data_IF_971152593884
#
_entry.id   IF_971152593884
#
_cell.length_a   1.000
_cell.length_b   1.000
_cell.length_c   1.000
_cell.angle_alpha   90.00
_cell.angle_beta   90.00
_cell.angle_gamma   90.00
#
_symmetry.space_group_name_H-M   'P 1'
#
loop_
_entity.id
_entity.type
_entity.pdbx_description
1 polymer ?
#
# COMPACT_ATOMS: atom_id res chain seq x y z
N UNK A 1 58.13 1.31 77.03
CA UNK A 1 58.31 0.97 76.31
C UNK A 1 57.25 -0.36 75.15
N UNK A 2 56.41 -0.21 74.64
CA UNK A 2 55.85 -1.22 74.15
C UNK A 2 54.96 0.00 72.64
N UNK A 3 55.58 -1.01 71.46
CA UNK A 3 55.42 -0.14 70.51
C UNK A 3 54.28 -0.60 69.97
N UNK A 4 53.02 0.13 69.13
CA UNK A 4 51.82 -0.43 68.19
C UNK A 4 52.43 -0.24 67.08
N UNK A 5 52.46 -1.42 66.02
CA UNK A 5 52.96 -1.18 64.73
C UNK A 5 50.97 -1.23 64.94
N UNK A 6 50.72 -0.46 63.63
CA UNK A 6 49.71 0.28 63.14
C UNK A 6 49.61 -0.58 61.49
N UNK A 7 48.54 -1.24 60.74
CA UNK A 7 48.56 -2.03 59.98
C UNK A 7 47.77 -1.10 58.95
N UNK A 8 48.07 -0.82 57.88
CA UNK A 8 47.09 -0.37 57.18
C UNK A 8 46.41 -1.21 55.91
N UNK A 9 45.50 -1.36 55.98
CA UNK A 9 44.64 -1.94 55.15
C UNK A 9 44.44 -0.67 54.01
N UNK A 10 45.38 -1.43 52.64
CA UNK A 10 44.72 -0.68 51.12
C UNK A 10 43.67 -1.69 50.95
N UNK A 11 42.42 -0.65 50.93
CA UNK A 11 40.80 -1.28 50.44
C UNK A 11 41.52 -0.94 48.56
N UNK A 12 41.62 -1.46 47.39
CA UNK A 12 41.63 -1.28 46.11
C UNK A 12 40.17 -1.43 45.65
N UNK A 13 39.74 -0.17 45.53
CA UNK A 13 38.56 -0.14 45.36
C UNK A 13 38.82 -0.23 42.98
N UNK A 14 38.18 -1.55 42.96
CA UNK A 14 38.46 -1.76 41.73
C UNK A 14 37.03 -1.16 40.78
N UNK A 15 37.11 0.19 40.49
CA UNK A 15 35.96 1.27 39.49
C UNK A 15 36.04 -0.43 38.00
N UNK A 16 35.15 -0.78 38.22
CA UNK A 16 34.52 -1.57 37.21
C UNK A 16 33.88 -0.40 36.31
N UNK A 17 35.06 -0.16 34.86
CA UNK A 17 34.31 0.99 33.69
C UNK A 17 32.84 -0.02 33.57
N UNK A 18 32.31 0.56 33.15
CA UNK A 18 31.31 -0.41 32.48
C UNK A 18 31.60 -0.50 30.79
N UNK A 19 31.81 -1.67 30.59
CA UNK A 19 32.10 -2.27 29.23
C UNK A 19 31.14 -1.51 28.29
N UNK A 20 31.19 -0.39 27.68
CA UNK A 20 30.36 -0.02 26.58
C UNK A 20 30.66 -1.21 25.40
N UNK A 21 29.71 -1.92 25.12
CA UNK A 21 29.78 -2.85 24.22
C UNK A 21 29.86 -1.72 22.93
N UNK A 22 31.45 -1.14 22.30
CA UNK A 22 31.57 -1.21 21.57
C UNK A 22 30.75 -2.19 20.23
N UNK A 23 29.70 -2.21 19.72
CA UNK A 23 29.35 -2.34 18.65
C UNK A 23 30.43 -2.38 17.42
N UNK A 24 31.14 -3.82 17.63
CA UNK A 24 31.86 -3.59 16.11
C UNK A 24 30.94 -4.00 14.84
N UNK A 25 31.63 -2.73 14.37
CA UNK A 25 30.64 -2.84 12.96
C UNK A 25 30.99 -4.10 12.48
N UNK A 26 29.81 -4.66 12.33
CA UNK A 26 30.20 -6.13 11.78
C UNK A 26 30.01 -6.00 10.09
N UNK A 27 31.27 -6.56 9.60
CA UNK A 27 31.12 -6.28 8.02
C UNK A 27 29.86 -7.27 7.57
N UNK A 28 28.59 -8.66 8.26
CA UNK A 28 27.63 -8.47 8.54
C UNK A 28 26.18 -7.94 8.97
N UNK A 29 25.12 -8.24 7.69
CA UNK A 29 23.81 -7.88 8.93
C UNK A 29 23.91 -8.55 10.49
N UNK A 30 23.30 -7.85 11.39
CA UNK A 30 22.92 -8.31 12.70
C UNK A 30 21.51 -8.01 12.54
N UNK A 31 21.03 -8.72 13.58
CA UNK A 31 19.48 -9.02 13.90
C UNK A 31 18.67 -7.40 14.34
N UNK A 32 19.77 -6.40 14.39
CA UNK A 32 19.32 -5.30 15.05
C UNK A 32 18.98 -4.23 13.84
N UNK A 33 20.42 -4.30 12.39
CA UNK A 33 20.32 -3.75 11.82
C UNK A 33 18.73 -3.59 10.79
N UNK A 34 18.04 -4.75 11.68
CA UNK A 34 16.26 -4.46 10.81
C UNK A 34 15.84 -3.26 11.16
N UNK A 35 16.34 -2.55 11.86
CA UNK A 35 15.38 -0.96 12.54
C UNK A 35 16.13 -0.15 11.78
N UNK A 36 17.71 0.06 11.42
CA UNK A 36 18.26 0.59 10.25
C UNK A 36 17.58 0.56 8.96
N UNK A 37 16.94 -0.55 8.29
CA UNK A 37 16.25 -0.72 7.34
C UNK A 37 15.70 0.16 6.84
N UNK A 38 15.58 1.46 5.76
CA UNK A 38 14.48 2.28 5.39
C UNK A 38 13.80 1.79 4.46
N UNK A 39 12.47 1.99 4.00
CA UNK A 39 11.75 1.50 2.97
C UNK A 39 11.01 2.62 2.63
N UNK A 40 10.72 2.27 0.94
CA UNK A 40 10.24 3.46 0.21
C UNK A 40 8.75 2.84 -0.06
N UNK A 41 7.67 4.08 -0.12
CA UNK A 41 6.53 3.67 -1.09
C UNK A 41 5.88 4.63 -1.85
N UNK A 42 4.69 3.75 -2.40
CA UNK A 42 3.46 5.19 -2.94
C UNK A 42 4.20 6.33 -3.56
N UNK A 43 5.05 6.29 -5.00
CA UNK A 43 5.38 6.95 -5.28
C UNK A 43 4.68 7.80 -6.41
N UNK A 44 4.40 8.70 -6.06
CA UNK A 44 3.43 9.98 -6.58
C UNK A 44 4.17 11.00 -7.96
N UNK A 45 3.63 10.96 -9.08
CA UNK A 45 4.16 11.70 -10.05
C UNK A 45 3.14 13.05 -9.99
N UNK A 46 3.74 14.16 -9.59
CA UNK A 46 2.81 15.42 -10.07
C UNK A 46 2.03 15.41 -11.47
N UNK A 47 1.03 16.17 -11.93
CA UNK A 47 0.65 15.69 -12.89
C UNK A 47 1.23 16.71 -14.61
N UNK A 48 2.15 17.61 -13.99
CA UNK A 48 3.33 17.70 -15.05
C UNK A 48 4.47 17.14 -15.04
N UNK A 49 4.84 15.82 -14.28
CA UNK A 49 5.95 15.03 -14.82
C UNK A 49 7.18 15.11 -13.78
N UNK A 50 7.14 16.51 -13.22
CA UNK A 50 8.31 17.26 -12.36
C UNK A 50 8.75 17.08 -11.37
N UNK A 51 7.98 15.74 -10.53
CA UNK A 51 7.97 16.32 -8.98
C UNK A 51 7.51 14.75 -8.06
N UNK A 52 8.20 13.93 -7.78
CA UNK A 52 7.83 12.75 -7.03
C UNK A 52 7.43 13.16 -5.64
N UNK A 53 6.34 13.12 -5.56
CA UNK A 53 6.27 13.04 -3.36
C UNK A 53 6.03 11.36 -3.25
N UNK A 54 6.60 10.67 -2.23
CA UNK A 54 6.87 9.35 -2.02
C UNK A 54 6.68 9.28 -0.17
N UNK A 55 6.33 8.21 0.16
CA UNK A 55 6.90 7.65 1.64
C UNK A 55 7.82 6.96 1.89
N UNK A 56 8.92 7.53 2.90
CA UNK A 56 9.72 6.63 3.70
C UNK A 56 9.50 6.35 5.58
N UNK A 57 9.53 4.97 5.48
CA UNK A 57 9.72 4.22 6.38
C UNK A 57 10.56 4.07 6.68
N UNK A 58 10.40 4.23 8.58
CA UNK A 58 11.54 3.87 9.27
C UNK A 58 11.35 3.08 10.45
N UNK A 59 12.20 2.60 10.99
CA UNK A 59 11.57 1.79 12.70
C UNK A 59 12.62 2.42 14.07
N UNK A 60 11.77 2.70 14.57
CA UNK A 60 12.78 2.69 16.02
C UNK A 60 12.73 1.63 17.09
N UNK A 61 14.32 1.29 17.27
CA UNK A 61 14.27 0.46 18.03
C UNK A 61 13.76 0.84 19.49
N UNK A 62 14.02 1.80 19.94
CA UNK A 62 13.52 1.91 21.10
C UNK A 62 11.84 1.66 21.62
N UNK A 63 11.02 1.91 20.88
CA UNK A 63 10.17 1.60 20.74
C UNK A 63 8.96 0.66 20.06
N UNK A 64 9.84 0.05 19.35
CA UNK A 64 9.87 -1.24 18.40
C UNK A 64 8.67 -1.03 17.04
N UNK A 65 8.38 0.28 17.59
CA UNK A 65 7.64 1.08 15.93
C UNK A 65 8.38 1.47 14.79
N UNK A 66 7.48 1.63 13.88
CA UNK A 66 7.32 1.79 12.74
C UNK A 66 6.74 3.28 12.11
N UNK A 67 7.43 4.23 11.75
CA UNK A 67 6.68 5.58 11.47
C UNK A 67 7.13 5.69 9.78
N UNK A 68 6.19 6.71 9.38
CA UNK A 68 6.63 7.10 7.59
C UNK A 68 6.36 8.50 7.43
N UNK A 69 7.48 8.91 7.01
CA UNK A 69 7.16 10.53 6.59
C UNK A 69 6.75 10.55 4.95
N UNK A 70 6.69 11.81 4.68
CA UNK A 70 6.34 11.98 3.15
C UNK A 70 7.73 12.98 2.72
N UNK A 71 8.36 12.44 1.44
CA UNK A 71 9.33 13.37 0.87
C UNK A 71 9.14 13.42 -0.92
N UNK A 72 10.02 14.28 -0.96
CA UNK A 72 9.55 15.27 -2.56
C UNK A 72 10.83 15.12 -3.09
N UNK A 73 11.24 14.33 -4.39
CA UNK A 73 12.32 14.37 -5.46
C UNK A 73 11.32 15.08 -6.56
N UNK A 74 12.65 16.06 -7.33
CA UNK A 74 12.06 16.05 -8.68
C UNK A 74 12.29 14.85 -9.80
N UNK A 75 12.16 14.82 -10.61
CA UNK A 75 12.35 13.47 -11.91
C UNK A 75 13.39 14.04 -12.56
N UNK A 76 14.61 15.22 -12.37
CA UNK A 76 15.69 15.11 -12.81
C UNK A 76 16.77 14.19 -11.40
N UNK A 77 16.24 13.83 -10.37
CA UNK A 77 16.58 13.63 -8.81
C UNK A 77 16.90 15.12 -8.11
N UNK A 78 17.17 16.12 -8.82
CA UNK A 78 17.15 17.20 -7.49
C UNK A 78 16.04 17.80 -6.47
N UNK A 79 16.64 18.62 -5.52
CA UNK A 79 15.31 19.60 -5.00
C UNK A 79 15.07 17.98 -3.91
N UNK A 80 16.29 16.97 -3.66
CA UNK A 80 15.76 16.01 -2.62
C UNK A 80 15.12 16.06 -0.75
N UNK A 81 14.47 16.18 -0.48
CA UNK A 81 14.10 16.77 0.91
C UNK A 81 12.93 15.83 1.68
N UNK A 82 13.02 15.87 2.78
CA UNK A 82 11.26 15.49 3.89
C UNK A 82 10.40 16.88 3.24
N UNK A 83 9.00 15.83 2.98
CA UNK A 83 8.13 17.32 2.99
C UNK A 83 7.61 17.04 4.48
N UNK A 84 6.83 16.07 5.03
CA UNK A 84 6.96 16.07 6.75
C UNK A 84 7.86 15.36 7.63
N UNK A 85 7.48 16.03 9.16
CA UNK A 85 8.08 15.12 10.18
C UNK A 85 8.01 14.63 10.79
N UNK A 86 8.24 14.14 11.93
CA UNK A 86 8.00 13.78 13.02
C UNK A 86 7.70 11.93 13.15
N UNK A 87 7.35 11.70 14.95
CA UNK A 87 7.14 10.21 14.74
C UNK A 87 5.68 10.06 14.22
N UNK A 88 5.15 9.92 13.48
CA UNK A 88 3.60 9.79 12.75
C UNK A 88 3.74 8.95 11.77
N UNK A 89 3.05 8.33 11.06
CA UNK A 89 2.33 7.66 10.06
C UNK A 89 1.92 8.48 9.13
N UNK A 90 2.59 9.47 8.38
CA UNK A 90 2.04 10.26 7.30
C UNK A 90 2.43 9.17 5.39
N UNK A 91 0.94 9.09 5.21
CA UNK A 91 0.78 7.89 3.89
C UNK A 91 -0.19 8.17 2.95
N UNK A 92 -0.22 7.85 1.92
CA UNK A 92 -1.18 8.20 0.81
C UNK A 92 -1.18 9.12 0.18
N UNK A 93 -0.12 9.69 0.13
CA UNK A 93 -0.18 11.36 -0.75
C UNK A 93 -0.70 11.01 -2.33
N UNK A 94 -1.55 11.74 -2.36
CA UNK A 94 -2.16 12.30 -3.97
C UNK A 94 -2.01 13.55 -4.08
N UNK A 95 -1.83 13.95 -5.43
CA UNK A 95 -1.44 15.21 -5.93
C UNK A 95 -3.10 15.47 -6.00
N UNK A 96 -3.18 16.87 -6.12
CA UNK A 96 -4.36 17.71 -6.84
C UNK A 96 -4.45 17.86 -8.26
N UNK A 97 -5.49 17.60 -9.01
CA UNK A 97 -5.16 17.28 -10.49
C UNK A 97 -4.16 18.90 -10.90
N UNK A 98 -4.78 20.03 -10.31
CA UNK A 98 -3.81 21.10 -10.80
C UNK A 98 -2.40 21.18 -10.01
N UNK A 99 -2.04 20.15 -9.90
CA UNK A 99 -0.20 19.80 -8.95
C UNK A 99 -0.24 20.84 -8.10
N UNK A 100 -1.06 21.84 -7.53
CA UNK A 100 -0.64 22.60 -6.47
C UNK A 100 -0.88 22.24 -5.48
N UNK A 101 -1.42 20.73 -4.49
CA UNK A 101 -1.56 20.65 -3.31
C UNK A 101 -1.50 18.65 -3.57
N UNK A 102 -0.85 18.55 -1.93
CA UNK A 102 -1.07 16.85 -2.17
C UNK A 102 -1.72 16.89 -0.80
N UNK A 103 -2.82 16.08 -0.88
CA UNK A 103 -3.99 15.18 0.19
C UNK A 103 -2.78 14.09 0.88
N UNK A 104 -3.05 13.72 2.12
CA UNK A 104 -2.42 12.21 2.60
C UNK A 104 -2.86 12.12 3.93
N UNK A 105 -2.76 10.96 4.44
CA UNK A 105 -3.15 10.69 5.95
C UNK A 105 -2.25 10.45 6.92
N UNK A 106 -2.59 11.13 8.13
CA UNK A 106 -1.90 11.34 8.96
C UNK A 106 -2.43 11.46 10.48
N UNK A 107 -1.57 10.43 11.08
CA UNK A 107 -1.69 10.41 12.85
C UNK A 107 -1.48 11.24 13.95
N UNK A 108 -1.25 12.49 13.23
CA UNK A 108 -0.33 13.25 14.26
C UNK A 108 -1.49 14.17 14.84
N UNK A 109 -2.73 13.93 14.92
CA UNK A 109 -3.49 14.60 16.21
C UNK A 109 -4.22 13.43 16.81
N UNK A 110 -3.82 12.38 16.30
CA UNK A 110 -3.88 10.66 17.15
C UNK A 110 -5.00 10.17 16.39
N UNK A 111 -5.70 10.26 16.00
CA UNK A 111 -6.97 9.85 14.93
C UNK A 111 -6.17 10.02 13.62
N UNK A 112 -6.46 8.85 12.73
CA UNK A 112 -5.35 9.23 11.51
C UNK A 112 -6.79 10.34 10.59
N UNK A 113 -6.55 11.11 9.91
CA UNK A 113 -7.07 12.62 9.44
C UNK A 113 -6.63 12.41 8.16
N UNK A 114 -7.31 13.38 7.11
CA UNK A 114 -6.76 13.97 5.60
C UNK A 114 -6.31 14.93 5.84
N UNK A 115 -5.03 15.40 5.34
CA UNK A 115 -4.08 16.43 5.55
C UNK A 115 -4.07 17.09 4.07
N UNK A 116 -4.34 18.10 3.89
CA UNK A 116 -3.69 19.21 2.57
C UNK A 116 -2.22 19.54 2.88
N UNK A 117 -1.88 19.52 2.09
CA UNK A 117 -0.77 20.25 1.88
C UNK A 117 -0.42 21.36 0.97
N UNK A 118 0.00 22.33 0.90
CA UNK A 118 0.03 23.74 -0.55
C UNK A 118 1.38 23.66 -0.64
N UNK A 119 1.88 22.96 -2.20
CA UNK A 119 3.05 23.16 -2.10
C UNK A 119 4.32 24.41 -2.65
N UNK A 120 3.64 25.51 -2.68
CA UNK A 120 4.34 26.68 -2.21
C UNK A 120 4.21 27.17 -1.60
N UNK A 121 3.39 27.40 -0.24
CA UNK A 121 3.67 27.89 1.08
C UNK A 121 4.37 26.93 1.89
N UNK A 122 4.08 25.65 1.90
CA UNK A 122 4.35 24.51 2.72
C UNK A 122 3.32 24.40 3.62
N UNK A 123 2.54 25.24 3.75
CA UNK A 123 1.17 24.94 5.30
C UNK A 123 0.92 23.55 4.39
N UNK A 124 0.05 23.38 5.96
CA UNK A 124 -0.34 21.73 5.89
C UNK A 124 -1.41 22.12 6.65
N UNK A 125 -3.12 21.70 6.51
CA UNK A 125 -3.72 21.40 7.19
C UNK A 125 -4.89 20.32 7.54
N UNK A 126 -5.61 19.58 8.69
CA UNK A 126 -6.63 18.67 8.37
C UNK A 126 -7.60 19.03 7.79
N UNK A 127 -8.02 18.69 6.81
CA UNK A 127 -9.56 18.67 5.96
C UNK A 127 -10.68 17.78 6.57
N UNK A 128 -10.50 17.03 7.32
CA UNK A 128 -11.37 16.11 8.11
C UNK A 128 -11.37 16.20 9.98
N UNK A 129 -12.17 15.76 10.63
CA UNK A 129 -12.52 15.30 11.67
C UNK A 129 -13.05 14.47 11.94
N UNK A 130 -12.56 12.86 11.94
CA UNK A 130 -12.99 11.71 11.49
C UNK A 130 -13.01 11.58 13.31
N UNK A 131 -14.13 10.40 12.97
CA UNK A 131 -13.81 9.09 14.76
C UNK A 131 -13.26 7.79 13.90
N UNK A 132 -12.84 7.46 12.80
CA UNK A 132 -12.46 6.28 12.15
C UNK A 132 -11.52 6.48 10.74
N UNK A 133 -10.74 5.71 10.97
CA UNK A 133 -9.36 6.31 9.84
C UNK A 133 -10.30 5.73 8.94
N UNK A 134 -9.86 7.29 8.05
CA UNK A 134 -9.94 6.85 5.75
C UNK A 134 -9.46 5.74 5.50
N UNK A 135 -10.11 5.29 4.62
CA UNK A 135 -9.36 4.38 3.53
C UNK A 135 -9.32 5.39 2.22
N UNK A 136 -8.34 4.76 1.41
CA UNK A 136 -8.01 5.49 -0.07
C UNK A 136 -8.31 7.08 0.26
N UNK A 137 -7.87 7.54 -1.27
CA UNK A 137 -7.94 9.18 -0.61
C UNK A 137 -7.54 9.13 -2.45
N UNK A 138 -8.72 10.07 -3.00
CA UNK A 138 -8.93 10.40 -4.20
C UNK A 138 -9.41 12.05 -4.39
N UNK A 139 -8.19 13.15 -5.00
CA UNK A 139 -9.50 14.20 -5.38
C UNK A 139 -10.30 14.14 -6.49
N UNK A 140 -11.31 14.75 -6.99
CA UNK A 140 -12.13 14.99 -7.98
C UNK A 140 -10.88 15.74 -8.79
N UNK A 141 -11.54 15.10 -10.32
CA UNK A 141 -11.26 15.28 -11.43
C UNK A 141 -10.92 17.24 -11.59
N UNK A 142 -11.93 18.11 -11.07
CA UNK A 142 -12.42 19.33 -10.59
C UNK A 142 -11.24 19.88 -9.39
N UNK A 143 -11.17 19.09 -8.63
CA UNK A 143 -10.11 19.17 -7.86
C UNK A 143 -10.79 19.68 -5.81
N UNK A 144 -12.03 19.95 -6.28
CA UNK A 144 -13.53 20.47 -5.06
C UNK A 144 -13.30 19.72 -4.26
N UNK A 145 -13.19 18.42 -4.10
CA UNK A 145 -13.67 17.35 -3.29
C UNK A 145 -12.60 16.24 -3.14
N UNK A 146 -12.36 15.38 -2.29
CA UNK A 146 -11.99 14.29 -1.58
C UNK A 146 -12.85 13.09 -1.22
N UNK A 147 -12.60 12.20 -1.99
CA UNK A 147 -13.64 11.33 -1.84
C UNK A 147 -12.51 10.07 -1.07
N UNK A 148 -13.18 9.85 0.12
CA UNK A 148 -12.51 8.46 0.83
C UNK A 148 -13.59 7.55 1.38
N UNK A 149 -13.17 6.21 1.89
CA UNK A 149 -13.89 5.29 2.32
C UNK A 149 -13.28 5.26 4.01
N UNK A 150 -14.70 4.90 4.80
CA UNK A 150 -14.26 4.54 5.74
C UNK A 150 -15.27 4.17 6.96
N UNK A 151 -15.00 2.87 7.88
CA UNK A 151 -16.08 2.59 8.87
C UNK A 151 -16.98 2.70 9.57
N UNK A 152 -18.49 2.91 9.31
CA UNK A 152 -19.50 3.07 9.83
C UNK A 152 -19.63 2.36 10.93
N UNK A 153 -19.39 2.13 12.16
CA UNK A 153 -19.99 1.36 13.71
C UNK A 153 -21.21 1.20 13.77
N UNK A 154 -21.46 0.35 13.66
CA UNK A 154 -22.65 -0.57 14.56
C UNK A 154 -22.40 -1.23 15.27
N UNK A 155 -23.87 -1.15 16.20
CA UNK A 155 -23.62 -1.53 17.91
C UNK A 155 -23.38 -3.05 17.65
N UNK A 156 -22.01 -3.33 18.98
CA UNK A 156 -21.95 -5.05 18.19
C UNK A 156 -23.11 -5.59 19.41
N UNK A 157 -23.76 -6.69 18.58
CA UNK A 157 -24.75 -7.93 19.36
C UNK A 157 -24.72 -8.26 20.72
N UNK A 158 -25.36 -7.38 21.74
CA UNK A 158 -25.29 -7.93 22.69
C UNK A 158 -26.20 -9.17 23.51
N UNK A 159 -26.08 -10.40 23.86
CA UNK A 159 -26.64 -11.39 23.92
C UNK A 159 -27.46 -10.80 25.39
N UNK A 160 -27.24 -10.33 26.61
CA UNK A 160 -27.60 -10.09 27.67
C UNK A 160 -27.00 -8.93 28.48
N UNK A 161 -27.22 -8.19 29.28
CA UNK A 161 -26.92 -7.56 30.15
C UNK A 161 -25.83 -8.42 30.90
N UNK A 162 -24.42 -7.75 31.39
CA UNK A 162 -23.74 -8.25 31.84
C UNK A 162 -24.18 -7.22 33.66
N UNK A 163 -24.04 -7.83 35.08
CA UNK A 163 -23.79 -6.80 36.25
C UNK A 163 -22.80 -5.95 35.99
N UNK A 164 -23.12 -4.66 36.36
CA UNK A 164 -22.04 -3.71 36.89
C UNK A 164 -20.87 -4.80 37.67
N UNK A 165 -19.63 -4.27 37.40
CA UNK A 165 -18.49 -4.67 38.63
C UNK A 165 -18.58 -3.58 39.68
N UNK A 166 -18.54 -4.68 41.02
CA UNK A 166 -18.63 -3.39 41.99
C UNK A 166 -17.07 -2.93 42.01
N UNK A 167 -17.02 -1.97 43.03
CA UNK A 167 -16.40 -0.55 42.69
C UNK A 167 -14.93 -1.25 43.07
N UNK A 168 -14.23 -0.88 42.38
CA UNK A 168 -12.58 -1.44 42.62
C UNK A 168 -12.38 -2.89 42.76
N UNK A 169 -13.49 -3.62 41.68
CA UNK A 169 -13.04 -5.06 40.97
C UNK A 169 -12.79 -5.04 39.48
N UNK A 170 -11.42 -6.03 39.49
CA UNK A 170 -11.26 -6.53 38.33
C UNK A 170 -11.40 -7.67 38.02
N UNK A 171 -12.61 -7.42 36.90
CA UNK A 171 -13.52 -8.40 36.42
C UNK A 171 -12.33 -8.19 35.06
N UNK A 172 -12.72 -9.94 34.59
CA UNK A 172 -12.58 -10.45 33.09
C UNK A 172 -13.28 -9.34 31.80
N UNK A 173 -12.79 -9.13 30.61
CA UNK A 173 -13.00 -8.37 29.76
C UNK A 173 -14.94 -9.35 29.31
N UNK A 174 -15.61 -8.84 28.97
CA UNK A 174 -17.08 -9.82 28.76
C UNK A 174 -16.98 -10.24 27.81
N UNK A 175 -17.42 -11.47 27.38
CA UNK A 175 -17.39 -12.36 26.44
C UNK A 175 -18.46 -11.36 25.56
N UNK A 176 -17.06 -11.48 23.93
CA UNK A 176 -17.42 -10.93 22.99
C UNK A 176 -18.22 -12.25 22.24
N UNK A 177 -19.53 -11.40 21.31
CA UNK A 177 -20.21 -12.37 20.08
C UNK A 177 -20.35 -11.64 19.00
N UNK A 178 -19.92 -12.71 17.93
CA UNK A 178 -20.19 -11.95 16.46
C UNK A 178 -21.17 -13.51 15.55
N UNK A 179 -21.82 -13.24 14.79
CA UNK A 179 -22.51 -13.92 14.06
C UNK A 179 -22.02 -13.64 12.91
N UNK A 180 -20.78 -12.91 12.36
CA UNK A 180 -19.97 -12.23 10.73
C UNK A 180 -19.26 -13.98 11.04
N UNK A 181 -18.89 -14.53 9.46
CA UNK A 181 -17.88 -15.55 9.51
C UNK A 181 -16.13 -14.53 9.35
N UNK A 182 -16.08 -13.37 8.90
CA UNK A 182 -15.02 -13.17 9.10
C UNK A 182 -15.34 -12.09 10.24
N UNK A 183 -15.01 -12.61 11.21
CA UNK A 183 -14.85 -11.92 12.73
C UNK A 183 -13.19 -11.57 13.17
N UNK A 184 -12.20 -12.13 12.53
CA UNK A 184 -11.28 -11.98 12.67
C UNK A 184 -9.95 -11.84 11.19
N UNK A 185 -9.05 -10.95 11.53
CA UNK A 185 -7.98 -10.28 10.26
C UNK A 185 -7.16 -10.65 10.92
N UNK A 186 -5.80 -11.08 10.26
CA UNK A 186 -4.52 -11.04 10.22
C UNK A 186 -4.01 -9.24 10.29
N UNK A 187 -2.95 -9.42 11.39
CA UNK A 187 -2.67 -7.59 11.49
C UNK A 187 -3.87 -6.55 12.10
N UNK A 188 -5.14 -7.14 11.79
CA UNK A 188 -6.40 -6.18 12.08
C UNK A 188 -6.64 -6.83 13.95
N UNK A 189 -6.76 -7.91 14.48
CA UNK A 189 -6.98 -8.55 15.25
C UNK A 189 -8.88 -8.83 14.76
N UNK A 190 -9.29 -8.39 16.04
CA UNK A 190 -10.70 -8.76 15.22
C UNK A 190 -11.61 -7.36 15.08
N UNK A 191 -12.11 -7.84 13.71
CA UNK A 191 -12.90 -7.02 13.10
C UNK A 191 -14.11 -6.56 13.57
N UNK A 192 -14.04 -4.79 13.84
CA UNK A 192 -15.02 -4.06 14.31
C UNK A 192 -16.36 -4.28 13.50
N UNK A 193 -17.54 -4.27 14.43
CA UNK A 193 -18.95 -4.56 13.47
C UNK A 193 -18.98 -2.90 12.89
N UNK A 194 -19.65 -2.91 11.49
CA UNK A 194 -19.97 -2.00 10.86
C UNK A 194 -19.87 -2.27 9.07
N UNK A 195 -20.04 -1.20 8.32
CA UNK A 195 -19.74 -1.34 7.03
C UNK A 195 -19.43 -0.25 6.75
N UNK A 196 -18.58 -0.43 5.88
CA UNK A 196 -17.24 0.56 5.23
C UNK A 196 -18.11 1.35 4.07
N UNK A 197 -17.97 2.65 4.26
CA UNK A 197 -18.88 3.40 3.38
C UNK A 197 -18.08 4.49 2.43
N UNK A 198 -18.44 5.18 1.58
CA UNK A 198 -18.01 6.12 0.71
C UNK A 198 -18.38 7.54 1.44
N UNK A 199 -17.21 8.34 1.60
CA UNK A 199 -17.46 9.82 1.69
C UNK A 199 -16.99 10.99 0.80
N UNK A 200 -17.20 12.19 0.79
CA UNK A 200 -16.84 13.51 0.16
C UNK A 200 -16.58 14.16 0.88
N UNK A 201 -15.80 14.84 1.62
CA UNK A 201 -15.20 16.34 1.98
C UNK A 201 -14.61 17.07 0.61
N UNK A 202 -15.22 18.65 0.99
CA UNK A 202 -14.56 19.73 0.33
C UNK A 202 -13.23 19.63 0.56
N UNK A 203 -12.50 19.95 -0.12
CA UNK A 203 -11.18 20.09 -0.86
C UNK A 203 -9.88 21.36 0.27
N UNK A 204 -11.26 22.20 0.69
CA UNK A 204 -10.88 23.28 1.47
C UNK A 204 -10.79 23.19 3.02
N UNK A 205 -11.47 21.68 3.29
CA UNK A 205 -11.77 21.33 4.57
C UNK A 205 -13.09 21.78 4.71
N UNK A 206 -14.23 20.78 5.66
CA UNK A 206 -15.28 21.18 6.22
C UNK A 206 -16.25 19.83 6.67
N UNK A 207 -17.30 19.52 7.06
CA UNK A 207 -17.91 18.43 7.27
C UNK A 207 -17.84 17.49 5.96
N UNK A 208 -17.09 15.88 6.35
CA UNK A 208 -17.37 14.73 5.02
C UNK A 208 -19.42 14.78 4.99
N UNK A 209 -19.33 14.27 3.99
CA UNK A 209 -20.53 13.32 3.45
C UNK A 209 -20.68 11.76 3.28
N UNK A 210 -21.03 11.17 3.73
CA UNK A 210 -21.34 10.27 3.62
C UNK A 210 -22.56 10.12 2.08
N UNK A 211 -21.86 9.46 0.78
CA UNK A 211 -22.65 8.79 -0.33
C UNK A 211 -23.41 7.99 -0.36
N UNK A 212 -22.60 6.98 0.47
CA UNK A 212 -23.34 5.08 0.46
C UNK A 212 -23.64 4.96 1.41
N UNK A 213 -24.67 4.01 1.76
CA UNK A 213 -25.28 3.74 2.79
C UNK A 213 -25.66 2.37 3.12
N UNK A 214 -26.57 1.33 3.82
CA UNK A 214 -26.78 0.35 4.01
C UNK A 214 -26.27 -0.65 4.53
N UNK A 215 -26.50 -1.68 4.42
CA UNK A 215 -26.01 -3.25 5.70
C UNK A 215 -25.14 -3.86 4.91
N UNK A 216 -24.39 -3.32 4.00
CA UNK A 216 -23.66 -4.23 3.48
C UNK A 216 -22.29 -2.83 2.90
N UNK A 217 -21.15 -3.37 2.48
CA UNK A 217 -19.39 -2.63 2.91
C UNK A 217 -19.30 -2.44 1.09
N UNK A 218 -18.78 -1.00 1.23
CA UNK A 218 -18.41 -0.50 0.00
C UNK A 218 -16.92 -0.81 -0.26
N UNK A 219 -16.74 -1.98 -0.76
CA UNK A 219 -15.30 -2.67 -0.89
C UNK A 219 -15.22 -4.27 -0.70
N UNK A 220 -13.85 -4.90 -0.89
CA UNK A 220 -13.81 -6.16 -0.99
C UNK A 220 -13.92 -7.02 0.44
N UNK A 221 -13.84 -7.72 0.56
CA UNK A 221 -13.90 -8.47 2.08
C UNK A 221 -12.17 -8.71 2.75
N UNK A 222 -11.30 -8.69 1.56
CA UNK A 222 -10.07 -9.43 2.04
C UNK A 222 -9.03 -7.78 1.38
N UNK A 223 -9.53 -6.95 0.74
CA UNK A 223 -8.79 -5.31 0.20
C UNK A 223 -9.51 -3.99 0.32
N UNK A 224 -9.52 -3.29 1.16
CA UNK A 224 -10.28 -1.93 1.63
C UNK A 224 -11.17 -1.67 0.68
N UNK A 225 -11.34 -0.42 0.26
CA UNK A 225 -12.36 0.08 -0.60
C UNK A 225 -11.62 0.71 -2.03
N UNK A 226 -12.25 0.05 -3.29
CA UNK A 226 -11.41 0.38 -4.62
C UNK A 226 -12.72 1.40 -5.24
N UNK A 227 -11.99 2.26 -5.71
CA UNK A 227 -13.14 3.25 -6.13
C UNK A 227 -12.34 4.49 -7.10
N UNK A 228 -12.57 5.17 -7.93
CA UNK A 228 -12.50 6.45 -8.37
C UNK A 228 -13.19 7.46 -9.14
N UNK A 229 -12.99 8.35 -9.99
CA UNK A 229 -14.03 9.24 -9.99
C UNK A 229 -14.55 9.17 -11.47
N UNK A 230 -15.59 9.50 -11.67
CA UNK A 230 -15.56 10.03 -12.92
C UNK A 230 -14.86 11.19 -13.72
N UNK A 231 -14.77 11.42 -15.08
CA UNK A 231 -14.07 12.99 -14.96
C UNK A 231 -14.74 13.84 -15.18
N UNK A 232 -15.69 13.92 -15.00
CA UNK A 232 -16.81 14.57 -14.79
C UNK A 232 -17.12 15.58 -13.20
N UNK A 233 -16.47 14.54 -12.45
CA UNK A 233 -16.42 14.89 -10.74
C UNK A 233 -17.79 14.32 -10.66
N UNK A 234 -18.75 13.67 -11.26
CA UNK A 234 -20.43 13.40 -10.57
C UNK A 234 -20.25 12.33 -9.71
N UNK A 235 -19.54 10.91 -10.17
CA UNK A 235 -20.12 9.61 -9.83
C UNK A 235 -18.43 9.43 -9.46
N UNK A 236 -18.82 7.81 -8.64
CA UNK A 236 -17.58 7.53 -8.32
C UNK A 236 -17.99 5.99 -8.74
N UNK A 237 -16.67 5.16 -9.50
CA UNK A 237 -17.16 3.72 -9.22
C UNK A 237 -16.45 3.23 -8.85
N UNK A 238 -16.95 2.05 -8.04
CA UNK A 238 -16.49 1.41 -7.15
C UNK A 238 -16.81 -0.09 -7.18
N UNK A 239 -15.94 -1.45 -6.51
CA UNK A 239 -16.23 -2.44 -6.13
C UNK A 239 -17.16 -2.97 -4.97
N UNK A 240 -17.62 -3.28 -5.18
CA UNK A 240 -18.89 -3.93 -4.13
C UNK A 240 -19.51 -5.68 -3.97
N UNK A 241 -19.20 -5.51 -2.78
CA UNK A 241 -20.04 -7.10 -2.69
C UNK A 241 -21.51 -6.85 -1.74
N UNK A 242 -22.80 -6.00 -2.97
CA UNK A 242 -23.95 -6.17 -2.20
C UNK A 242 -24.98 -7.27 -2.00
N UNK A 243 -24.30 -8.44 -2.21
CA UNK A 243 -25.44 -9.53 -2.30
C UNK A 243 -25.73 -9.78 -1.15
N UNK A 244 -27.72 -10.27 -0.83
CA UNK A 244 -27.87 -11.16 0.47
C UNK A 244 -26.91 -11.98 1.36
N UNK A 245 -26.70 -12.80 0.66
CA UNK A 245 -25.46 -13.80 0.78
C UNK A 245 -24.04 -13.76 0.71
N UNK A 246 -23.92 -12.61 1.06
CA UNK A 246 -22.20 -11.80 0.42
C UNK A 246 -21.46 -12.11 1.30
N UNK A 247 -21.34 -13.45 2.34
CA UNK A 247 -20.72 -13.54 3.11
C UNK A 247 -20.08 -14.86 3.16
N UNK A 248 -21.22 -16.12 2.39
CA UNK A 248 -21.13 -17.26 1.51
C UNK A 248 -20.52 -16.86 0.25
N UNK A 249 -20.60 -15.52 -0.22
CA UNK A 249 -20.03 -15.49 -1.40
C UNK A 249 -18.81 -14.56 -1.72
N UNK A 250 -17.95 -14.21 -0.89
CA UNK A 250 -17.02 -13.25 -0.66
C UNK A 250 -16.20 -12.63 -1.34
N UNK A 251 -16.68 -13.62 -2.65
CA UNK A 251 -15.21 -13.25 -3.72
C UNK A 251 -16.03 -13.24 -5.11
N UNK A 252 -17.60 -12.41 -4.65
CA UNK A 252 -18.64 -12.21 -5.79
C UNK A 252 -18.83 -10.64 -5.75
N UNK A 253 -17.60 -9.86 -6.00
CA UNK A 253 -17.99 -8.77 -5.77
C UNK A 253 -18.28 -8.13 -7.46
N UNK A 254 -19.16 -6.75 -7.48
CA UNK A 254 -19.34 -6.41 -8.43
C UNK A 254 -19.03 -4.90 -9.08
N UNK A 255 -19.03 -4.11 -9.81
CA UNK A 255 -18.93 -2.96 -9.94
C UNK A 255 -19.91 -1.90 -10.03
N UNK A 256 -19.97 -0.77 -9.42
CA UNK A 256 -21.26 0.08 -9.06
C UNK A 256 -20.79 1.26 -9.55
N UNK A 257 -21.93 2.41 -9.99
CA UNK A 257 -21.35 3.48 -10.34
C UNK A 257 -22.51 4.23 -9.32
N UNK A 258 -21.67 5.39 -8.71
CA UNK A 258 -23.05 5.84 -7.29
C UNK A 258 -22.62 7.63 -7.54
N UNK A 259 -23.81 7.56 -8.38
CA UNK A 259 -23.97 9.55 -8.17
C UNK A 259 -23.57 9.99 -6.57
N UNK A 260 -22.41 11.35 -6.72
CA UNK A 260 -22.47 11.73 -5.47
C UNK A 260 -23.58 12.83 -4.79
N UNK A 261 -24.26 12.82 -5.83
CA UNK A 261 -24.99 14.47 -5.09
C UNK A 261 -26.28 13.95 -4.48
N UNK A 262 -26.61 12.47 -4.80
CA UNK A 262 -27.69 11.87 -4.17
C UNK A 262 -27.57 10.49 -3.61
N UNK A 263 -26.48 9.49 -3.83
CA UNK A 263 -26.08 8.24 -3.90
C UNK A 263 -26.96 6.85 -4.75
N UNK A 264 -27.39 7.52 -5.44
CA UNK A 264 -27.93 6.79 -6.36
C UNK A 264 -26.83 5.81 -6.97
N UNK A 265 -27.25 4.60 -7.24
CA UNK A 265 -26.39 3.60 -7.92
C UNK A 265 -26.91 2.88 -8.81
N UNK A 266 -26.09 2.24 -9.74
CA UNK A 266 -26.22 1.52 -11.01
C UNK A 266 -24.87 0.11 -10.97
N UNK A 267 -25.69 -0.93 -10.75
CA UNK A 267 -25.05 -2.19 -11.26
C UNK A 267 -24.30 -2.03 -12.76
N UNK A 268 -23.37 -2.05 -12.68
CA UNK A 268 -22.69 -2.36 -14.37
C UNK A 268 -22.00 -3.92 -14.38
N UNK A 269 -21.50 -4.76 -13.56
CA UNK A 269 -21.43 -5.74 -13.75
C UNK A 269 -22.11 -6.55 -12.90
N UNK A 270 -22.60 -7.93 -13.62
CA UNK A 270 -23.23 -9.04 -12.66
C UNK A 270 -22.55 -10.73 -13.08
N UNK A 271 -21.09 -10.62 -13.29
CA UNK A 271 -20.74 -12.23 -13.87
C UNK A 271 -20.33 -12.17 -11.76
N UNK A 272 -20.44 -13.87 -12.36
CA UNK A 272 -19.91 -15.16 -10.80
C UNK A 272 -18.32 -14.59 -10.69
N UNK A 273 -17.77 -14.21 -9.57
CA UNK A 273 -16.33 -13.98 -8.95
C UNK A 273 -15.93 -12.32 -9.04
N UNK A 274 -14.43 -12.38 -8.73
CA UNK A 274 -14.40 -10.66 -8.04
C UNK A 274 -14.13 -10.01 -9.10
N UNK A 275 -14.99 -8.79 -9.67
CA UNK A 275 -14.68 -8.22 -10.15
C UNK A 275 -14.42 -6.51 -9.37
N UNK A 276 -13.00 -6.12 -9.79
CA UNK A 276 -12.66 -5.03 -8.56
C UNK A 276 -11.33 -4.03 -9.59
N UNK A 277 -11.17 -2.68 -8.98
CA UNK A 277 -10.07 -2.07 -9.06
C UNK A 277 -10.71 -0.97 -10.51
N UNK A 278 -12.00 -0.79 -10.14
CA UNK A 278 -12.29 -0.23 -11.59
C UNK A 278 -11.93 0.96 -11.72
N UNK A 279 -12.01 1.30 -12.69
CA UNK A 279 -11.13 3.27 -13.75
C UNK A 279 -11.44 3.57 -14.50
N UNK A 280 -12.13 4.58 -14.41
CA UNK A 280 -12.88 5.39 -15.71
C UNK A 280 -11.70 5.96 -16.92
N UNK A 281 -11.95 5.66 -18.15
CA UNK A 281 -11.20 6.17 -18.96
C UNK A 281 -11.00 7.55 -19.23
N UNK A 282 -10.21 8.53 -19.10
CA UNK A 282 -10.07 10.11 -19.77
C UNK A 282 -11.24 10.73 -20.23
N UNK A 283 -11.79 9.83 -21.33
CA UNK A 283 -12.65 10.54 -22.16
C UNK A 283 -14.21 10.57 -21.28
N UNK A 284 -14.46 9.93 -20.73
CA UNK A 284 -15.48 9.17 -19.68
C UNK A 284 -16.34 8.09 -20.07
N UNK A 285 -15.52 7.18 -21.45
CA UNK A 285 -16.94 6.51 -22.08
C UNK A 285 -16.56 4.84 -21.66
N UNK A 286 -15.31 4.51 -20.68
CA UNK A 286 -14.83 2.94 -21.10
C UNK A 286 -14.64 3.04 -19.56
N UNK A 287 -15.15 1.83 -18.81
CA UNK A 287 -14.39 1.84 -17.47
C UNK A 287 -13.24 0.44 -17.72
N UNK A 288 -11.41 -0.04 -17.03
CA UNK A 288 -11.29 -0.97 -17.11
C UNK A 288 -11.39 -1.35 -15.46
N UNK A 289 -11.04 -2.33 -15.36
CA UNK A 289 -11.77 -3.52 -14.09
C UNK A 289 -10.78 -4.61 -14.17
N UNK A 290 -10.61 -5.62 -13.01
CA UNK A 290 -9.73 -6.47 -13.06
C UNK A 290 -10.92 -7.42 -12.34
N UNK A 291 -10.74 -8.78 -13.12
CA UNK A 291 -12.26 -9.75 -12.05
C UNK A 291 -11.45 -11.35 -12.84
N UNK A 292 -11.91 -11.93 -12.48
CA UNK A 292 -12.26 -13.59 -13.04
C UNK A 292 -13.31 -14.01 -13.06
N UNK A 293 -14.02 -14.74 -13.89
CA UNK A 293 -14.90 -15.98 -13.42
C UNK A 293 -14.40 -17.35 -12.33
N UNK A 294 -15.39 -16.89 -11.02
CA UNK A 294 -15.33 -17.59 -9.86
C UNK A 294 -15.46 -19.18 -10.50
N UNK A 295 -14.30 -20.27 -10.06
CA UNK A 295 -14.17 -21.57 -10.49
C UNK A 295 -14.27 -22.07 -9.27
N UNK A 296 -14.08 -21.84 -7.93
CA UNK A 296 -13.80 -22.51 -6.75
C UNK A 296 -12.43 -23.31 -7.16
N UNK A 297 -11.45 -22.51 -7.47
CA UNK A 297 -10.17 -23.00 -7.45
C UNK A 297 -9.04 -22.22 -6.35
N UNK A 298 -8.34 -22.39 -5.84
CA UNK A 298 -7.09 -22.23 -5.20
C UNK A 298 -6.22 -21.23 -5.75
N UNK A 299 -6.43 -21.28 -6.61
CA UNK A 299 -5.40 -20.04 -7.14
C UNK A 299 -6.08 -19.97 -8.86
N UNK A 300 -6.52 -18.77 -9.28
CA UNK A 300 -7.33 -18.37 -10.22
C UNK A 300 -6.43 -16.52 -10.87
N UNK A 301 -6.15 -16.71 -12.18
CA UNK A 301 -5.68 -15.42 -12.50
C UNK A 301 -6.48 -14.14 -12.89
N UNK A 302 -6.07 -13.34 -12.12
CA UNK A 302 -6.97 -11.83 -12.45
C UNK A 302 -6.71 -11.65 -13.41
N UNK A 303 -7.60 -10.95 -14.21
CA UNK A 303 -7.54 -10.52 -15.86
C UNK A 303 -8.18 -8.89 -15.32
N UNK A 304 -7.38 -8.38 -16.81
CA UNK A 304 -7.72 -7.12 -16.98
C UNK A 304 -8.96 -7.52 -18.29
N UNK A 305 -9.90 -6.12 -17.63
CA UNK A 305 -11.41 -6.11 -18.62
C UNK A 305 -11.49 -4.77 -18.94
N UNK A 306 -11.92 -4.55 -19.94
CA UNK A 306 -12.53 -3.00 -20.14
C UNK A 306 -13.88 -3.46 -20.36
N UNK A 307 -15.28 -2.62 -20.32
CA UNK A 307 -16.59 -2.50 -20.51
C UNK A 307 -17.00 -1.04 -21.16
N UNK A 308 -17.92 -0.84 -21.84
CA UNK A 308 -18.30 0.70 -21.57
C UNK A 308 -19.29 1.02 -20.42
N UNK A 309 -19.04 2.71 -20.38
CA UNK A 309 -19.34 3.06 -18.99
C UNK A 309 -20.65 2.51 -18.79
N UNK A 310 -21.78 2.70 -19.39
CA UNK A 310 -22.93 1.83 -19.24
C UNK A 310 -23.01 0.43 -18.40
N UNK A 311 -21.91 -0.38 -18.69
CA UNK A 311 -21.34 -2.00 -18.72
C UNK A 311 -21.67 -2.41 -19.93
N UNK A 312 -22.15 -2.25 -20.58
CA UNK A 312 -21.88 -2.79 -21.57
C UNK A 312 -20.92 -3.45 -22.48
N UNK A 313 -20.73 -4.32 -23.47
CA UNK A 313 -19.49 -4.78 -23.92
C UNK A 313 -18.21 -5.63 -23.49
N UNK A 314 -18.64 -5.81 -21.94
CA UNK A 314 -17.68 -6.19 -21.20
C UNK A 314 -16.72 -7.48 -21.94
N UNK A 315 -15.61 -7.05 -21.75
CA UNK A 315 -14.48 -8.03 -22.62
C UNK A 315 -12.84 -8.06 -21.66
N UNK A 316 -12.65 -9.43 -21.47
CA UNK A 316 -10.66 -9.50 -21.30
C UNK A 316 -9.93 -8.94 -22.46
N UNK A 317 -8.72 -8.52 -21.96
CA UNK A 317 -7.93 -7.67 -23.12
C UNK A 317 -6.55 -8.28 -22.70
N UNK A 318 -6.69 -9.18 -21.61
CA UNK A 318 -5.57 -9.76 -21.05
C UNK A 318 -5.34 -11.43 -21.50
N UNK A 319 -6.29 -11.96 -21.93
CA UNK A 319 -7.01 -13.68 -22.36
C UNK A 319 -5.48 -14.18 -22.50
N UNK A 320 -4.56 -13.79 -23.45
CA UNK A 320 -3.29 -14.48 -23.97
C UNK A 320 -2.07 -14.55 -23.09
N UNK A 321 -2.50 -13.94 -21.66
CA UNK A 321 -1.49 -13.31 -20.85
C UNK A 321 -2.05 -14.95 -19.43
N UNK A 322 -0.60 -15.67 -19.44
CA UNK A 322 -1.02 -16.75 -18.23
C UNK A 322 -0.42 -16.06 -16.96
N UNK A 323 -0.65 -14.79 -16.80
CA UNK A 323 -0.33 -14.39 -15.49
C UNK A 323 -1.24 -12.90 -15.09
N UNK A 324 -1.29 -13.15 -13.32
CA UNK A 324 -2.30 -12.14 -12.37
C UNK A 324 -1.42 -10.70 -12.95
N UNK A 325 -2.77 -10.10 -13.53
CA UNK A 325 -2.60 -8.76 -13.90
C UNK A 325 -3.45 -7.65 -12.55
N UNK A 326 -2.45 -6.83 -12.30
CA UNK A 326 -2.88 -5.95 -11.17
C UNK A 326 -2.63 -4.23 -11.53
N UNK A 327 -2.50 -3.35 -10.39
CA UNK A 327 -3.03 -2.03 -10.52
C UNK A 327 -3.14 -1.61 -12.10
N UNK A 328 -3.96 -1.48 -12.39
CA UNK A 328 -4.61 -0.71 -13.99
C UNK A 328 -4.90 0.84 -13.81
N UNK A 329 -4.03 1.50 -14.78
CA UNK A 329 -4.14 2.79 -14.95
C UNK A 329 -4.51 3.41 -15.91
N UNK A 330 -4.94 4.06 -16.74
CA UNK A 330 -5.49 4.08 -18.03
C UNK A 330 -4.06 4.89 -18.47
N UNK A 331 -4.13 5.17 -19.33
CA UNK A 331 -3.07 6.07 -20.08
C UNK A 331 -3.36 7.65 -20.06
N UNK A 332 -2.80 8.51 -19.75
CA UNK A 332 -3.41 10.09 -19.38
C UNK A 332 -4.18 10.22 -21.33
N UNK A 333 -3.16 10.06 -22.09
CA UNK A 333 -4.11 10.06 -23.18
C UNK A 333 -5.52 9.34 -24.11
N UNK A 334 -5.20 8.34 -23.11
CA UNK A 334 -6.61 7.25 -23.34
C UNK A 334 -6.15 6.23 -24.30
N UNK A 335 -4.93 5.75 -24.47
CA UNK A 335 -4.47 4.84 -25.68
C UNK A 335 -4.35 3.66 -25.57
N UNK A 336 -4.89 3.26 -24.23
CA UNK A 336 -4.86 1.84 -23.61
C UNK A 336 -4.66 2.43 -21.96
N UNK A 337 -4.21 0.90 -21.29
CA UNK A 337 -4.26 0.61 -19.83
C UNK A 337 -2.90 0.03 -19.46
N UNK A 338 -2.17 1.11 -18.46
CA UNK A 338 -1.04 0.71 -17.92
C UNK A 338 -1.54 -0.61 -17.05
N UNK A 339 -0.94 -1.74 -16.80
CA UNK A 339 -1.01 -2.46 -15.61
C UNK A 339 0.60 -3.57 -15.39
N UNK A 340 0.95 -3.76 -14.44
CA UNK A 340 1.71 -4.27 -13.76
C UNK A 340 1.37 -6.25 -13.77
N UNK A 341 2.63 -6.88 -13.82
CA UNK A 341 2.46 -9.14 -13.68
C UNK A 341 3.89 -8.89 -13.40
N UNK A 342 3.71 -10.07 -13.10
CA UNK A 342 5.14 -10.68 -12.48
C UNK A 342 5.36 -11.65 -13.54
N UNK A 343 5.88 -11.92 -13.82
CA UNK A 343 6.80 -12.91 -14.95
C UNK A 343 8.17 -13.57 -14.33
N UNK A 344 8.60 -14.80 -14.04
CA UNK A 344 9.04 -15.86 -13.70
C UNK A 344 10.15 -14.55 -12.56
N UNK A 345 9.02 -13.97 -11.88
CA UNK A 345 9.41 -13.58 -10.30
C UNK A 345 9.78 -12.10 -10.55
N UNK A 346 9.76 -11.91 -11.50
CA UNK A 346 10.29 -10.55 -11.94
C UNK A 346 8.85 -9.80 -11.88
N UNK A 347 8.22 -8.56 -11.47
CA UNK A 347 7.23 -7.52 -11.54
C UNK A 347 7.93 -6.56 -12.78
N UNK A 348 7.05 -6.49 -13.70
CA UNK A 348 6.81 -6.22 -15.31
C UNK A 348 6.13 -5.37 -15.26
N UNK A 349 6.03 -3.71 -15.76
CA UNK A 349 4.66 -2.87 -16.52
C UNK A 349 4.53 -2.79 -17.89
N UNK A 350 3.26 -3.25 -18.02
CA UNK A 350 3.01 -2.88 -19.65
C UNK A 350 1.66 -2.36 -20.23
N UNK A 351 1.76 -1.65 -21.10
CA UNK A 351 0.66 -0.95 -22.10
C UNK A 351 0.07 -2.25 -22.68
N UNK A 352 -1.37 -1.76 -22.15
CA UNK A 352 -2.32 -2.66 -22.83
C UNK A 352 -2.97 -2.08 -23.95
N UNK A 353 -3.14 -2.48 -24.96
CA UNK A 353 -4.29 -1.78 -26.25
C UNK A 353 -5.56 -2.27 -26.02
N UNK A 354 -6.70 -1.57 -26.22
CA UNK A 354 -7.93 -2.18 -26.23
C UNK A 354 -8.36 -3.51 -26.85
N UNK A 355 -7.19 -3.66 -28.07
CA UNK A 355 -7.47 -4.44 -28.93
C UNK A 355 -6.95 -5.92 -28.39
N UNK A 356 -6.28 -5.58 -27.63
CA UNK A 356 -5.72 -6.79 -26.74
C UNK A 356 -4.13 -7.04 -26.90
N UNK A 357 -3.78 -6.35 -27.42
CA UNK A 357 -2.24 -6.47 -27.66
C UNK A 357 -1.39 -5.94 -26.32
N UNK A 358 -0.42 -6.11 -25.60
CA UNK A 358 0.61 -5.48 -25.03
C UNK A 358 2.22 -5.13 -25.13
N UNK A 359 2.66 -4.22 -24.85
CA UNK A 359 3.82 -4.17 -24.69
C UNK A 359 4.30 -3.56 -23.01
N UNK A 360 5.74 -4.68 -22.91
CA UNK A 360 6.68 -3.86 -21.62
C UNK A 360 6.83 -2.88 -21.76
N UNK A 361 6.98 -2.18 -21.05
CA UNK A 361 7.52 -0.71 -20.89
C UNK A 361 8.30 -0.36 -20.18
N UNK A 362 8.68 -1.33 -18.59
CA UNK A 362 9.23 -1.45 -17.56
C UNK A 362 9.29 -2.63 -16.87
N UNK A 363 11.18 -3.12 -16.79
CA UNK A 363 11.12 -4.10 -15.89
C UNK A 363 11.55 -3.89 -14.28
N UNK A 364 12.12 -4.70 -13.81
CA UNK A 364 12.33 -4.49 -12.04
C UNK A 364 11.55 -3.71 -11.30
N UNK A 365 10.77 -3.81 -11.74
CA UNK A 365 9.37 -2.97 -10.64
C UNK A 365 9.42 -3.36 -9.06
N UNK A 366 9.76 -2.53 -8.15
CA UNK A 366 9.63 -3.13 -6.75
C UNK A 366 7.95 -3.20 -6.34
N UNK A 367 7.88 -3.77 -5.63
CA UNK A 367 6.84 -4.40 -4.62
C UNK A 367 6.55 -3.50 -3.19
N UNK A 368 7.63 -2.56 -3.24
CA UNK A 368 7.87 -1.94 -1.91
C UNK A 368 7.80 -3.14 -0.45
N UNK A 369 7.38 -2.60 0.67
CA UNK A 369 7.68 -4.10 2.14
C UNK A 369 7.01 -5.13 1.81
N UNK A 370 5.78 -5.61 1.02
CA UNK A 370 5.04 -6.34 0.46
C UNK A 370 5.67 -7.65 0.91
N UNK A 371 5.08 -8.31 1.79
CA UNK A 371 6.04 -9.61 1.98
C UNK A 371 5.15 -10.89 1.01
N UNK A 372 4.07 -10.27 0.05
CA UNK A 372 3.37 -11.23 -0.57
C UNK A 372 3.34 -10.68 -2.04
N UNK A 373 3.70 -11.37 -2.94
CA UNK A 373 3.38 -10.56 -4.54
C UNK A 373 2.74 -9.90 -4.80
N UNK A 374 2.80 -8.38 -4.75
CA UNK A 374 1.87 -7.66 -4.80
C UNK A 374 1.84 -6.61 -6.55
N UNK A 375 0.60 -6.11 -6.62
CA UNK A 375 1.05 -5.29 -8.09
C UNK A 375 2.44 -4.31 -7.58
N UNK A 376 3.14 -3.70 -8.09
CA UNK A 376 3.77 -2.84 -8.41
C UNK A 376 3.42 -1.69 -7.98
N UNK A 377 3.66 -0.61 -6.97
CA UNK A 377 3.46 0.61 -6.97
C UNK A 377 4.06 1.57 -8.30
N UNK A 378 3.44 2.28 -8.87
CA UNK A 378 3.98 3.42 -10.15
C UNK A 378 2.44 4.29 -10.12
N UNK A 379 3.03 5.28 -10.31
CA UNK A 379 2.09 6.73 -10.91
C UNK A 379 2.56 7.28 -12.19
N UNK A 380 1.80 7.40 -12.86
CA UNK A 380 1.83 8.43 -14.44
C UNK A 380 1.87 9.78 -14.30
N UNK A 381 2.90 10.33 -14.93
CA UNK A 381 2.25 12.15 -15.55
C UNK A 381 1.72 12.02 -16.43
N UNK A 382 0.93 13.04 -16.88
CA UNK A 382 -0.05 13.53 -18.02
C UNK A 382 1.36 13.69 -19.41
N UNK A 383 2.21 13.61 -18.79
CA UNK A 383 4.15 13.99 -20.08
C UNK A 383 4.31 12.33 -20.77
N UNK A 384 3.32 11.35 -19.94
CA UNK A 384 4.10 9.82 -20.21
C UNK A 384 4.95 9.60 -19.17
N UNK A 385 6.12 10.31 -18.56
CA UNK A 385 6.43 9.60 -17.17
C UNK A 385 5.72 8.72 -16.49
N UNK A 386 6.63 8.03 -16.07
CA UNK A 386 6.46 6.92 -14.74
C UNK A 386 7.01 7.20 -13.80
N UNK A 387 6.96 7.28 -12.79
CA UNK A 387 7.15 6.84 -11.33
C UNK A 387 7.19 5.51 -10.61
N UNK A 388 8.04 4.95 -10.07
CA UNK A 388 7.66 3.53 -9.56
C UNK A 388 8.77 2.99 -8.60
N UNK A 389 8.40 1.95 -8.25
CA UNK A 389 9.53 1.53 -6.66
C UNK A 389 10.34 0.40 -7.33
N UNK A 390 11.58 0.34 -7.60
CA UNK A 390 12.64 -0.68 -8.36
C UNK A 390 13.11 -1.24 -6.65
N UNK A 391 13.51 -2.32 -6.58
CA UNK A 391 14.24 -3.18 -5.84
C UNK A 391 15.26 -4.49 -6.41
N UNK A 392 15.90 -5.21 -5.63
CA UNK A 392 16.53 -5.94 -6.38
C UNK A 392 17.20 -7.26 -5.00
N UNK A 393 17.79 -7.84 -4.98
CA UNK A 393 18.25 -8.93 -3.90
C UNK A 393 19.31 -8.13 -2.98
N UNK A 394 19.78 -7.10 -3.12
CA UNK A 394 20.48 -6.24 -2.10
C UNK A 394 20.08 -5.30 -2.01
N UNK A 395 18.79 -4.30 -2.79
CA UNK A 395 18.21 -3.24 -2.46
C UNK A 395 16.66 -3.80 -2.12
N UNK A 396 16.52 -3.04 -0.55
CA UNK A 396 14.96 -3.08 -0.29
C UNK A 396 14.14 -2.55 -0.82
N UNK A 397 14.26 -1.32 -1.89
CA UNK A 397 13.51 -0.76 -2.67
C UNK A 397 13.87 0.92 -2.80
N UNK A 398 13.98 1.03 -3.96
CA UNK A 398 14.38 2.95 -4.24
C UNK A 398 13.24 3.58 -4.92
N UNK A 399 13.19 4.46 -5.18
CA UNK A 399 12.31 5.34 -6.13
C UNK A 399 12.95 5.16 -7.32
N UNK A 400 12.27 4.92 -8.50
CA UNK A 400 13.03 5.42 -10.01
C UNK A 400 11.62 6.20 -10.61
N UNK A 401 12.20 6.99 -11.99
CA UNK A 401 11.62 7.08 -13.10
C UNK A 401 11.74 6.92 -14.57
N UNK A 402 10.95 6.46 -15.17
CA UNK A 402 11.15 6.27 -16.40
C UNK A 402 10.37 7.83 -17.12
N UNK A 403 11.14 8.49 -18.22
CA UNK A 403 10.92 9.52 -19.04
C UNK A 403 10.26 8.87 -20.14
N UNK A 404 9.16 9.53 -20.64
CA UNK A 404 8.77 8.38 -22.43
C UNK A 404 9.90 8.39 -23.21
N UNK A 405 10.16 7.50 -24.05
CA UNK A 405 10.70 7.41 -24.82
C UNK A 405 12.48 7.11 -24.44
N UNK A 406 12.88 7.52 -22.76
CA UNK A 406 14.34 7.71 -22.33
C UNK A 406 14.20 5.80 -21.53
N UNK A 407 15.42 5.92 -20.76
CA UNK A 407 15.20 4.97 -19.72
C UNK A 407 15.16 5.20 -18.41
N UNK A 408 15.03 4.07 -17.72
CA UNK A 408 15.11 4.12 -16.49
C UNK A 408 16.19 4.79 -15.44
N UNK A 409 15.74 5.91 -14.40
CA UNK A 409 16.52 6.52 -13.58
C UNK A 409 16.26 6.02 -12.43
N UNK A 410 17.09 5.62 -11.53
CA UNK A 410 17.25 5.11 -9.89
C UNK A 410 17.26 6.56 -9.55
N UNK A 411 16.76 7.35 -8.23
CA UNK A 411 16.66 8.66 -7.83
C UNK A 411 16.70 8.41 -6.65
N UNK A 412 17.09 7.34 -5.54
CA UNK A 412 16.78 7.26 -4.14
C UNK A 412 18.11 5.81 -4.19
N UNK A 413 18.93 5.99 -2.81
CA UNK A 413 19.58 4.90 -2.75
C UNK A 413 19.61 5.16 -0.80
N UNK A 414 18.33 4.62 -0.26
CA UNK A 414 17.70 4.98 1.03
C UNK A 414 18.87 4.65 2.18
N UNK A 415 19.00 2.90 1.57
CA UNK A 415 19.66 1.94 2.11
C UNK A 415 21.37 1.99 1.85
N UNK A 416 22.07 3.09 1.35
CA UNK A 416 23.26 2.86 0.64
C UNK A 416 24.33 3.07 2.08
N UNK A 417 23.95 3.74 3.00
CA UNK A 417 25.04 4.21 4.70
C UNK A 417 25.00 2.79 4.96
N UNK A 418 23.97 1.83 5.50
CA UNK A 418 23.56 0.64 5.86
C UNK A 418 24.63 -0.02 5.46
N UNK A 419 24.60 -0.48 3.86
CA UNK A 419 25.01 -1.68 3.12
C UNK A 419 26.64 -0.99 3.07
N UNK A 420 26.86 0.12 2.93
CA UNK A 420 28.80 0.32 2.60
C UNK A 420 28.70 -0.09 3.85
N UNK A 421 30.12 -1.10 3.45
CA UNK A 421 30.95 -2.10 3.98
C UNK A 421 30.12 -3.58 4.82
N UNK A 422 28.63 -3.96 4.35
CA UNK A 422 28.34 -4.70 4.67
C UNK A 422 28.39 -6.35 3.57
N UNK A 423 28.55 -6.88 4.20
CA UNK A 423 28.71 -8.32 3.08
C UNK A 423 27.73 -8.72 3.13
N UNK A 424 26.90 -8.40 1.99
CA UNK A 424 26.00 -9.21 1.61
C UNK A 424 25.69 -10.98 0.60
N UNK A 425 25.02 -11.95 1.19
CA UNK A 425 24.78 -13.12 0.66
C UNK A 425 24.71 -13.16 -0.60
N UNK A 426 24.98 -13.91 -1.51
CA UNK A 426 25.13 -13.64 -3.22
C UNK A 426 23.59 -14.73 -3.64
N UNK A 427 22.95 -13.82 -4.41
CA UNK A 427 21.54 -14.55 -5.01
C UNK A 427 21.91 -15.14 -5.90
N UNK A 428 21.28 -16.34 -6.51
CA UNK A 428 21.52 -16.94 -7.98
C UNK A 428 20.06 -17.46 -8.15
N UNK A 429 19.53 -17.09 -9.39
CA UNK A 429 18.70 -17.86 -9.62
C UNK A 429 18.71 -19.77 -10.32
N UNK A 430 18.09 -20.40 -9.81
CA UNK A 430 18.45 -22.06 -9.94
C UNK A 430 17.07 -22.32 -10.64
N UNK A 431 17.40 -23.59 -11.81
CA UNK A 431 16.31 -24.35 -12.34
C UNK A 431 16.62 -25.37 -11.97
N UNK A 432 15.50 -26.23 -11.96
CA UNK A 432 15.32 -27.96 -11.98
C UNK A 432 14.42 -28.98 -12.42
N UNK A 433 14.66 -29.88 -12.76
CA UNK A 433 13.30 -30.81 -12.88
C UNK A 433 12.59 -31.07 -11.92
N UNK A 434 11.28 -31.11 -12.15
CA UNK A 434 10.65 -31.85 -10.83
C UNK A 434 10.58 -33.22 -10.87
N UNK A 435 10.97 -34.28 -9.83
CA UNK A 435 11.32 -35.97 -10.18
C UNK A 435 10.06 -36.24 -9.72
N UNK A 436 8.95 -35.47 -9.90
CA UNK A 436 7.06 -36.16 -9.85
C UNK A 436 7.07 -36.28 -11.18
N UNK A 437 7.30 -35.10 -12.10
CA UNK A 437 6.46 -34.81 -13.09
C UNK A 437 7.32 -34.13 -14.30
N UNK A 438 8.65 -34.04 -13.87
CA UNK A 438 9.25 -33.65 -14.94
C UNK A 438 9.17 -31.88 -15.26
N UNK A 439 7.95 -31.00 -14.61
CA UNK A 439 8.25 -29.62 -14.60
C UNK A 439 9.18 -29.29 -14.14
N UNK A 440 9.86 -27.90 -14.75
CA UNK A 440 10.63 -27.22 -15.05
C UNK A 440 10.24 -26.18 -13.37
N UNK A 441 10.69 -26.44 -12.08
CA UNK A 441 10.67 -25.92 -10.93
C UNK A 441 12.09 -24.55 -11.15
N UNK A 442 11.51 -23.62 -10.91
CA UNK A 442 12.11 -22.54 -10.75
C UNK A 442 12.44 -21.87 -9.31
N UNK A 443 13.47 -21.10 -8.76
CA UNK A 443 13.80 -20.79 -7.47
C UNK A 443 15.05 -19.91 -7.57
N UNK A 444 15.41 -19.13 -6.40
CA UNK A 444 16.40 -18.76 -6.00
C UNK A 444 16.74 -19.39 -5.01
N UNK A 445 18.72 -19.03 -5.03
CA UNK A 445 19.31 -19.63 -3.95
C UNK A 445 20.23 -18.18 -3.14
N UNK A 446 20.06 -18.27 -1.69
CA UNK A 446 21.02 -16.91 -0.95
C UNK A 446 21.82 -17.77 -0.80
N UNK A 447 22.93 -17.76 -1.00
CA UNK A 447 24.02 -18.13 -0.77
C UNK A 447 24.66 -17.46 0.93
N UNK A 448 25.05 -17.59 1.83
CA UNK A 448 25.90 -16.86 3.09
C UNK A 448 27.09 -16.45 2.56
N UNK A 449 27.31 -14.94 3.22
CA UNK A 449 28.46 -14.18 3.12
C UNK A 449 29.61 -14.97 3.43
N UNK A 450 30.81 -14.86 2.56
CA UNK A 450 31.55 -16.05 2.68
C UNK A 450 31.35 -17.67 2.17
N UNK A 451 30.43 -17.35 1.24
CA UNK A 451 30.09 -19.16 0.48
C UNK A 451 31.62 -19.76 0.47
N UNK A 452 31.39 -21.07 0.76
CA UNK A 452 32.84 -21.69 0.14
C UNK A 452 32.18 -22.93 -0.10
N UNK A 453 32.20 -23.45 -1.08
CA UNK A 453 31.39 -24.34 -2.47
C UNK A 453 31.77 -26.05 -1.50
N UNK A 454 33.60 -25.94 -1.07
CA UNK A 454 33.59 -27.09 -0.41
C UNK A 454 33.25 -27.37 1.27
N UNK A 455 32.54 -26.59 1.26
CA UNK A 455 32.10 -27.08 2.94
C UNK A 455 30.72 -27.04 2.84
N UNK A 456 30.54 -27.73 3.55
CA UNK A 456 28.62 -28.12 4.17
C UNK A 456 27.54 -26.58 5.02
N UNK A 457 26.54 -26.55 4.73
CA UNK A 457 25.88 -25.15 5.50
C UNK A 457 25.02 -26.19 6.06
#
# INVERSE_FOLDING_TARGET
>A
MRSRLGAFLFVALALATPAQAQQANSDRLTHLDVFNLEYVGDPQLSPDGSTIVYVRRYADVMTDMNYSNLWVIKSDGSGHRRLTTGDFQDNVPRWSPDGTRVAYVSDREGMPQIFVRWMDTGEAAPVTDLTEPPMGVEWSPDGAQIAFAKLVPEAALVIGEMPEAPAGAEWAAPAKYTDDMVFRFDGVGEVPPGNTHLFVVPAEGGTARQVTGGARSYGTAFGGASFGWTPDSRSLVVSANLREDAEMAMRDSEIYEISVSDGSQVQLTDRRGPDGSPIVSPDGRHIAYLGNEERNLGYQLTKLYVMNRDGSGARSISDHLDRTVGSPQWAPDGSGIYAAYTDQGDPKLALFSLNGSHEVVAEELGSGQSAYAGAAGYSLGSDGSIAFLTNGPHRPGDVAVMRRGGGVSVLTEVNADLFAGKELGEVEEIRWESSIDGREIHGWIIKPPGFDPAQKY
#
